data_IF_169201634358
#
_entry.id   IF_169201634358
#
_cell.length_a   1.000
_cell.length_b   1.000
_cell.length_c   1.000
_cell.angle_alpha   90.00
_cell.angle_beta   90.00
_cell.angle_gamma   90.00
#
_symmetry.space_group_name_H-M   'P 1'
#
loop_
_entity.id
_entity.type
_entity.pdbx_description
1 polymer ?
#
# COMPACT_ATOMS: atom_id res chain seq x y z
N UNK A 1 -17.89 30.73 23.24
CA UNK A 1 -17.48 29.58 22.18
C UNK A 1 -17.16 28.54 22.79
N UNK A 2 -17.85 27.38 22.67
CA UNK A 2 -17.50 26.01 22.98
C UNK A 2 -16.95 25.34 21.56
N UNK A 3 -15.56 25.92 21.58
CA UNK A 3 -15.19 24.12 20.94
C UNK A 3 -15.77 23.13 21.10
N UNK A 4 -16.74 22.55 21.00
CA UNK A 4 -16.91 21.05 21.04
C UNK A 4 -16.01 20.52 19.73
N UNK A 5 -15.01 20.36 20.22
CA UNK A 5 -14.52 19.35 19.25
C UNK A 5 -15.48 17.79 20.00
N UNK A 6 -16.25 17.79 19.26
CA UNK A 6 -17.39 16.91 19.68
C UNK A 6 -16.84 15.19 19.23
N UNK A 7 -17.54 14.05 19.86
CA UNK A 7 -16.73 13.13 19.50
C UNK A 7 -16.88 13.21 17.84
N UNK A 8 -17.36 13.54 17.40
CA UNK A 8 -16.68 13.39 15.93
C UNK A 8 -15.67 13.90 15.44
N UNK A 9 -14.57 14.81 16.45
CA UNK A 9 -13.06 14.49 16.37
C UNK A 9 -12.01 13.95 16.70
N UNK A 10 -12.87 13.25 17.98
CA UNK A 10 -12.49 12.21 18.73
C UNK A 10 -12.81 10.75 18.00
N UNK A 11 -14.39 11.52 17.01
CA UNK A 11 -14.57 10.36 16.18
C UNK A 11 -13.35 9.75 15.22
N UNK A 12 -12.77 8.52 16.25
CA UNK A 12 -12.87 7.80 15.70
C UNK A 12 -12.49 7.39 14.12
N UNK A 13 -12.75 7.79 13.17
CA UNK A 13 -12.97 7.36 12.14
C UNK A 13 -12.68 6.05 11.98
N UNK A 14 -13.24 5.00 12.27
CA UNK A 14 -12.80 3.93 11.82
C UNK A 14 -12.67 3.75 10.59
N UNK A 15 -11.41 4.76 10.03
CA UNK A 15 -10.91 4.13 8.56
C UNK A 15 -10.80 2.86 9.29
N UNK A 16 -10.92 1.70 8.97
CA UNK A 16 -10.70 0.41 9.14
C UNK A 16 -9.20 0.42 8.22
N UNK A 17 -8.27 0.71 9.04
CA UNK A 17 -6.87 0.58 8.17
C UNK A 17 -6.42 -0.69 7.53
N UNK A 18 -5.97 -0.30 6.61
CA UNK A 18 -5.89 -1.77 5.83
C UNK A 18 -4.75 -2.40 6.34
N UNK A 19 -4.27 -1.73 6.72
CA UNK A 19 -2.62 -2.35 7.66
C UNK A 19 -2.81 -1.74 9.03
N UNK A 20 -2.74 -2.65 9.96
CA UNK A 20 -2.30 -2.10 11.46
C UNK A 20 -0.99 -1.99 11.76
N UNK A 21 -0.67 -1.32 12.57
CA UNK A 21 0.93 -1.66 13.24
C UNK A 21 1.21 -3.07 14.19
N UNK A 22 0.95 -3.45 14.40
CA UNK A 22 0.65 -5.06 15.08
C UNK A 22 0.55 -6.08 14.01
N UNK A 23 0.34 -5.98 12.82
CA UNK A 23 0.50 -6.85 11.70
C UNK A 23 1.90 -6.70 11.09
N UNK A 24 2.84 -5.49 11.50
CA UNK A 24 3.88 -5.40 11.07
C UNK A 24 5.28 -6.17 11.75
N UNK A 25 4.92 -6.47 12.83
CA UNK A 25 5.74 -7.22 13.83
C UNK A 25 5.76 -8.42 13.16
N UNK A 26 5.11 -9.29 12.17
CA UNK A 26 5.53 -10.20 11.23
C UNK A 26 6.55 -10.50 10.29
N UNK A 27 6.69 -8.99 10.24
CA UNK A 27 7.83 -8.55 8.93
C UNK A 27 9.15 -8.16 9.88
N UNK A 28 8.83 -7.36 11.11
CA UNK A 28 10.09 -6.57 11.64
C UNK A 28 9.83 -6.92 13.28
N UNK A 29 10.81 -7.35 13.84
CA UNK A 29 10.83 -7.35 15.23
C UNK A 29 10.37 -6.33 15.58
N UNK A 30 9.36 -6.17 16.91
CA UNK A 30 8.77 -4.76 17.41
C UNK A 30 9.59 -4.02 18.12
N UNK A 31 11.21 -4.87 18.60
CA UNK A 31 11.49 -3.90 19.60
C UNK A 31 12.39 -2.90 18.47
N UNK A 32 12.69 -3.02 17.41
CA UNK A 32 13.13 -2.80 16.21
C UNK A 32 12.23 -1.28 15.84
N UNK A 33 11.00 -1.58 15.34
CA UNK A 33 9.64 -0.73 15.24
C UNK A 33 10.18 0.07 16.51
N UNK A 34 9.87 -0.23 17.55
CA UNK A 34 9.98 0.61 18.60
C UNK A 34 10.96 1.72 18.79
N UNK A 35 12.87 1.11 18.62
CA UNK A 35 13.49 1.87 18.40
C UNK A 35 14.01 2.83 17.71
N UNK A 36 13.14 2.23 16.17
CA UNK A 36 13.47 3.04 14.68
C UNK A 36 12.18 4.55 15.27
N UNK A 37 10.82 4.47 15.81
CA UNK A 37 10.32 5.24 15.89
C UNK A 37 10.40 6.25 17.50
N UNK A 38 11.31 5.41 18.73
CA UNK A 38 11.35 5.58 19.63
C UNK A 38 10.22 6.02 20.64
N UNK A 39 9.03 4.37 20.32
CA UNK A 39 7.58 4.83 20.62
C UNK A 39 6.55 5.45 20.21
N UNK A 40 6.51 6.41 19.19
CA UNK A 40 5.71 7.25 18.56
C UNK A 40 5.20 6.52 17.54
N UNK A 41 4.12 5.98 18.06
CA UNK A 41 3.16 5.49 17.26
C UNK A 41 2.65 5.95 15.82
N UNK A 42 2.76 7.40 15.98
CA UNK A 42 2.34 8.22 14.72
C UNK A 42 3.26 8.09 13.62
N UNK A 43 4.45 7.80 13.63
CA UNK A 43 5.52 7.63 12.93
C UNK A 43 5.39 6.31 11.97
N UNK A 44 4.82 5.31 13.12
CA UNK A 44 4.35 4.03 12.56
C UNK A 44 2.81 3.87 11.23
N UNK A 45 1.96 4.94 11.77
CA UNK A 45 0.55 5.06 11.16
C UNK A 45 0.88 6.07 9.96
N UNK A 46 1.87 6.82 9.99
CA UNK A 46 2.54 7.86 8.79
C UNK A 46 3.01 7.04 7.60
N UNK A 47 3.84 6.21 8.47
CA UNK A 47 4.75 5.17 7.20
C UNK A 47 3.23 4.09 7.09
N UNK A 48 2.61 3.63 7.15
CA UNK A 48 1.62 2.89 6.87
C UNK A 48 0.84 3.33 5.15
N UNK A 49 0.33 4.64 6.15
CA UNK A 49 -0.69 5.65 5.03
C UNK A 49 0.16 5.88 4.22
N UNK A 50 1.37 6.27 4.13
CA UNK A 50 2.17 6.76 2.85
C UNK A 50 2.09 5.23 2.11
N UNK A 51 2.72 4.03 2.24
CA UNK A 51 2.70 2.85 1.28
C UNK A 51 1.35 2.80 1.15
N UNK A 52 0.19 2.64 1.84
CA UNK A 52 -1.01 2.61 1.26
C UNK A 52 -1.14 2.90 -0.30
N UNK A 53 -0.59 4.39 0.47
CA UNK A 53 -0.74 5.46 -1.23
C UNK A 53 0.17 4.99 -2.00
N UNK A 54 0.90 4.68 -2.20
CA UNK A 54 2.56 4.44 -2.94
C UNK A 54 1.99 3.02 -3.33
N UNK A 55 1.28 2.13 -3.12
CA UNK A 55 0.74 0.82 -3.42
C UNK A 55 -0.25 1.28 -4.46
N UNK A 56 -1.42 1.58 -4.05
CA UNK A 56 -2.66 2.38 -3.93
C UNK A 56 -2.18 2.74 -6.12
N UNK A 57 -1.46 3.68 -6.00
CA UNK A 57 -0.89 4.74 -7.17
C UNK A 57 -0.64 3.83 -8.37
N UNK A 58 0.01 2.60 -8.33
CA UNK A 58 0.21 1.65 -9.22
C UNK A 58 -0.50 0.84 -9.62
N UNK A 59 -1.90 0.95 -8.52
CA UNK A 59 -2.83 -0.20 -8.95
C UNK A 59 -3.93 0.52 -9.47
N UNK A 60 -4.11 2.14 -9.19
CA UNK A 60 -5.31 2.62 -9.78
C UNK A 60 -5.43 3.33 -11.17
N UNK A 61 -4.65 2.92 -12.49
CA UNK A 61 -4.77 2.69 -13.55
C UNK A 61 -5.50 1.58 -14.48
N UNK A 62 -5.73 0.58 -13.71
CA UNK A 62 -6.36 -0.71 -13.57
C UNK A 62 -7.15 -1.35 -13.02
N UNK A 63 -7.09 -1.10 -11.73
CA UNK A 63 -7.76 -1.24 -10.76
C UNK A 63 -8.86 -0.46 -10.02
N UNK A 64 -9.80 -1.30 -9.31
CA UNK A 64 -10.49 -0.30 -8.06
C UNK A 64 -10.25 -0.25 -7.04
N UNK A 65 -9.01 0.60 -6.89
CA UNK A 65 -8.21 0.73 -5.45
C UNK A 65 -9.12 0.71 -4.42
N UNK A 66 -10.08 1.62 -4.46
CA UNK A 66 -11.11 2.03 -3.57
C UNK A 66 -11.78 0.64 -2.71
N UNK A 67 -12.24 -0.23 -3.76
CA UNK A 67 -12.55 -1.60 -3.15
C UNK A 67 -11.60 -2.75 -2.83
N UNK A 68 -10.27 -2.65 -3.18
CA UNK A 68 -9.40 -3.18 -2.82
C UNK A 68 -9.00 -3.03 -1.08
N UNK A 69 -8.72 -1.27 -0.78
CA UNK A 69 -8.30 -0.87 0.66
C UNK A 69 -8.80 -0.69 0.78
N UNK A 70 -10.48 -0.85 1.17
CA UNK A 70 -11.26 -1.08 1.84
C UNK A 70 -11.52 -2.61 2.64
N UNK A 71 -10.97 -3.24 1.85
CA UNK A 71 -11.32 -4.84 2.28
C UNK A 71 -10.45 -5.21 3.89
N UNK A 72 -11.01 -5.81 4.92
CA UNK A 72 -10.52 -5.95 5.83
C UNK A 72 -10.71 -7.50 6.05
N UNK A 73 -9.96 -7.90 7.23
CA UNK A 73 -9.15 -9.49 7.18
C UNK A 73 -8.91 -9.83 6.37
N UNK A 74 -9.52 -11.22 6.03
CA UNK A 74 -9.66 -12.26 5.15
C UNK A 74 -9.45 -11.66 3.83
N UNK A 75 -10.76 -10.67 3.96
CA UNK A 75 -11.46 -10.56 2.49
C UNK A 75 -9.98 -9.54 1.86
N UNK A 76 -8.77 -8.99 2.00
CA UNK A 76 -7.58 -8.27 1.91
C UNK A 76 -7.13 -9.51 0.81
N UNK A 77 -6.56 -8.76 -0.05
CA UNK A 77 -5.77 -9.59 -1.05
C UNK A 77 -4.34 -10.03 -0.69
N UNK A 78 -3.99 -10.81 -0.24
CA UNK A 78 -2.45 -11.22 0.35
C UNK A 78 -1.39 -10.83 0.32
N UNK A 79 -1.12 -10.84 -1.54
CA UNK A 79 -0.23 -10.10 -1.92
C UNK A 79 0.24 -8.84 -2.06
N UNK A 80 -1.62 -7.67 -2.11
CA UNK A 80 -1.54 -6.80 -1.72
C UNK A 80 -1.12 -6.08 -0.04
N UNK A 81 -1.43 -6.74 0.75
CA UNK A 81 -1.55 -6.61 1.72
C UNK A 81 0.40 -6.93 2.11
N UNK A 82 0.92 -8.12 1.52
CA UNK A 82 2.64 -8.24 1.61
C UNK A 82 3.09 -7.27 1.17
N UNK A 83 3.18 -6.71 0.24
CA UNK A 83 3.41 -5.54 -0.78
C UNK A 83 3.29 -4.59 -0.04
N UNK A 84 2.10 -4.04 0.55
CA UNK A 84 2.26 -2.90 2.00
C UNK A 84 3.21 -3.09 2.83
N UNK A 85 3.08 -4.23 3.48
CA UNK A 85 3.97 -4.23 4.32
C UNK A 85 5.26 -3.92 4.37
N UNK A 86 5.61 -4.73 3.31
CA UNK A 86 7.05 -4.70 2.93
C UNK A 86 7.64 -2.73 2.40
N UNK A 87 6.68 -1.82 1.97
CA UNK A 87 6.77 -0.84 1.39
C UNK A 87 6.74 -0.11 2.99
N UNK A 88 5.83 -0.40 4.07
CA UNK A 88 5.73 0.08 5.23
C UNK A 88 7.05 -0.13 6.21
N UNK A 89 7.64 -1.31 6.17
CA UNK A 89 8.84 -1.73 6.83
C UNK A 89 10.19 -1.10 6.24
N UNK A 90 10.02 -0.55 4.53
CA UNK A 90 11.28 0.31 4.14
C UNK A 90 11.02 1.96 4.89
N UNK A 91 9.67 2.61 4.46
CA UNK A 91 9.77 3.61 5.22
C UNK A 91 9.81 4.15 6.38
N UNK A 92 9.86 3.12 7.30
CA UNK A 92 10.45 3.02 8.50
C UNK A 92 11.69 2.83 8.45
N UNK A 93 12.40 2.08 7.81
CA UNK A 93 13.91 1.85 7.70
C UNK A 93 15.16 2.96 7.01
N UNK A 94 14.08 3.76 5.99
CA UNK A 94 14.32 4.87 5.82
C UNK A 94 14.86 6.24 6.55
N UNK A 95 14.32 6.05 7.90
CA UNK A 95 14.46 7.10 8.87
C UNK A 95 15.36 6.20 9.93
N UNK A 96 16.09 5.45 9.72
CA UNK A 96 17.35 4.82 10.62
C UNK A 96 18.62 4.93 10.11
N UNK A 97 19.32 4.93 11.02
CA UNK A 97 20.51 5.07 10.54
C UNK A 97 21.34 3.47 10.63
N UNK A 98 20.57 2.52 10.26
CA UNK A 98 20.95 0.75 10.77
C UNK A 98 20.94 0.21 9.50
N UNK A 99 22.35 0.84 9.20
CA UNK A 99 23.23 0.09 7.74
C UNK A 99 23.02 -0.98 7.46
N UNK A 100 22.98 -2.39 8.70
CA UNK A 100 23.44 -3.73 8.80
C UNK A 100 21.70 -4.36 7.87
N UNK A 101 20.43 -3.77 8.19
CA UNK A 101 19.24 -4.25 7.58
C UNK A 101 18.85 -3.46 6.16
N UNK A 102 19.54 -2.22 6.56
CA UNK A 102 19.23 -1.33 4.78
C UNK A 102 19.14 -2.24 3.80
N UNK A 103 19.99 -2.47 3.25
CA UNK A 103 20.24 -2.73 1.95
C UNK A 103 19.63 -4.34 1.67
N UNK A 104 18.88 -5.09 2.91
CA UNK A 104 18.31 -6.67 2.89
C UNK A 104 16.92 -5.90 2.30
N UNK A 105 16.19 -5.12 2.85
CA UNK A 105 14.89 -4.39 2.84
C UNK A 105 14.89 -3.53 1.60
N UNK A 106 15.91 -2.65 1.30
CA UNK A 106 16.29 -2.18 -0.40
C UNK A 106 15.49 -3.28 -1.31
N UNK A 107 16.40 -3.72 -1.46
CA UNK A 107 16.14 -5.18 -2.39
C UNK A 107 14.75 -5.52 -2.05
N UNK A 108 14.22 -5.61 -0.91
CA UNK A 108 12.89 -6.24 -0.55
C UNK A 108 12.08 -5.24 -1.74
N UNK A 109 12.11 -4.21 -1.28
CA UNK A 109 11.53 -2.78 -1.88
C UNK A 109 11.55 -2.59 -3.40
N UNK A 110 12.45 -2.70 -3.58
CA UNK A 110 13.11 -2.97 -5.18
C UNK A 110 12.22 -4.07 -6.19
N UNK A 111 12.57 -5.09 -5.84
CA UNK A 111 11.24 -6.41 -5.62
C UNK A 111 10.20 -6.08 -6.26
N UNK A 112 9.41 -5.23 -5.16
CA UNK A 112 7.64 -4.70 -5.08
C UNK A 112 7.86 -3.50 -5.69
N UNK A 113 8.46 -2.86 -6.03
CA UNK A 113 8.18 -1.92 -7.05
C UNK A 113 8.39 -2.31 -8.32
N UNK A 114 9.26 -3.27 -8.79
CA UNK A 114 9.50 -4.00 -9.76
C UNK A 114 8.04 -4.74 -9.90
N UNK A 115 7.91 -5.19 -9.46
CA UNK A 115 6.40 -6.31 -9.60
C UNK A 115 5.40 -5.10 -9.38
N UNK A 116 4.74 -3.78 -8.80
CA UNK A 116 3.87 -3.14 -8.97
C UNK A 116 3.92 -2.14 -10.30
N UNK A 117 5.32 -1.98 -10.77
CA UNK A 117 5.53 -1.37 -11.92
C UNK A 117 4.82 -2.54 -13.34
N UNK A 118 4.94 -3.58 -13.17
CA UNK A 118 4.62 -5.00 -14.11
C UNK A 118 3.36 -4.91 -14.08
N UNK A 119 2.34 -4.11 -12.99
CA UNK A 119 1.04 -4.68 -12.63
C UNK A 119 0.45 -3.48 -13.31
N UNK A 120 1.17 -2.24 -12.87
CA UNK A 120 0.57 -0.92 -13.67
C UNK A 120 0.79 -0.82 -15.16
N UNK A 121 1.74 -1.23 -16.33
CA UNK A 121 1.94 -1.73 -17.66
C UNK A 121 1.12 -3.14 -17.59
N UNK A 122 0.09 -3.51 -17.18
CA UNK A 122 -0.56 -4.71 -17.52
C UNK A 122 0.52 -6.25 -18.06
N UNK A 123 1.72 -5.84 -17.42
CA UNK A 123 2.39 -6.96 -17.81
C UNK A 123 2.46 -8.63 -16.66
N UNK A 124 1.69 -8.23 -15.63
CA UNK A 124 1.40 -8.89 -14.40
C UNK A 124 0.03 -8.39 -14.02
N UNK A 125 -0.68 -9.58 -13.75
CA UNK A 125 -2.73 -9.37 -13.86
C UNK A 125 -3.08 -10.02 -12.40
N UNK A 126 -2.68 -9.02 -11.19
CA UNK A 126 -3.37 -10.03 -9.81
C UNK A 126 -4.97 -10.42 -10.01
N UNK A 127 -5.46 -11.04 -9.83
CA UNK A 127 -6.63 -10.97 -9.03
C UNK A 127 -7.10 -10.18 -8.04
N UNK A 128 -7.46 -9.37 -9.07
CA UNK A 128 -7.80 -7.69 -8.03
C UNK A 128 -9.69 -7.33 -8.58
N UNK A 129 -10.25 -6.25 -7.94
CA UNK A 129 -11.43 -6.46 -8.98
C UNK A 129 -10.76 -5.09 -9.90
N UNK A 130 -11.45 -5.54 -11.06
CA UNK A 130 -10.92 -4.49 -12.13
C UNK A 130 -11.59 -3.14 -12.31
N UNK A 131 -11.75 -1.84 -12.45
CA UNK A 131 -12.23 -0.98 -12.54
C UNK A 131 -13.06 -0.70 -13.55
N UNK A 132 -13.81 -0.32 -13.14
CA UNK A 132 -15.51 -0.18 -13.79
C UNK A 132 -16.20 1.18 -14.50
N UNK A 133 -17.13 1.37 -14.71
CA UNK A 133 -17.11 2.38 -15.22
C UNK A 133 -18.69 2.37 -14.97
N UNK A 134 -19.27 3.84 -15.18
CA UNK A 134 -20.62 4.41 -14.52
C UNK A 134 -21.88 3.09 -15.11
N UNK A 135 -21.68 2.41 -15.78
CA UNK A 135 -22.39 1.17 -16.15
C UNK A 135 -21.90 0.20 -15.38
N UNK A 136 -20.71 -0.41 -14.81
CA UNK A 136 -20.42 -1.08 -14.39
C UNK A 136 -19.61 -2.06 -15.74
N UNK A 137 -19.48 -1.52 -16.33
CA UNK A 137 -18.51 -2.14 -17.34
C UNK A 137 -16.99 -2.18 -17.14
N UNK A 138 -16.32 -2.95 -17.31
CA UNK A 138 -14.86 -3.29 -17.16
C UNK A 138 -14.11 -1.84 -17.94
N UNK A 139 -13.48 -0.96 -17.51
CA UNK A 139 -12.59 -0.23 -18.00
C UNK A 139 -11.24 -0.69 -18.19
N UNK A 140 -11.01 -1.64 -19.07
CA UNK A 140 -9.82 -1.55 -19.79
C UNK A 140 -9.04 -0.94 -20.88
N UNK A 141 -9.02 -0.01 -20.41
CA UNK A 141 -7.88 1.03 -21.56
C UNK A 141 -6.94 -0.59 -22.05
N UNK A 142 -7.41 -0.87 -23.58
CA UNK A 142 -6.70 -1.78 -24.27
C UNK A 142 -5.87 -0.57 -24.59
N UNK A 143 -5.04 -0.65 -24.38
CA UNK A 143 -3.81 0.01 -25.39
C UNK A 143 -3.68 -1.43 -26.75
N UNK A 144 -4.62 -0.91 -27.31
CA UNK A 144 -4.45 -1.67 -28.59
C UNK A 144 -2.87 -0.97 -29.42
N UNK A 145 -2.19 -1.43 -29.09
CA UNK A 145 -0.66 -0.93 -29.73
C UNK A 145 -1.23 -1.55 -31.46
N UNK A 146 -1.69 -1.25 -32.41
CA UNK A 146 -1.39 -1.72 -33.55
C UNK A 146 0.28 -1.19 -33.94
N UNK A 147 0.88 -2.16 -33.68
CA UNK A 147 2.21 -2.11 -34.82
C UNK A 147 1.99 -1.37 -35.91
N UNK A 148 2.25 -0.03 -36.56
CA UNK A 148 2.08 0.03 -37.96
C UNK A 148 3.35 -1.18 -38.28
N UNK A 149 2.56 -1.77 -39.37
CA UNK A 149 3.33 -2.78 -40.23
C UNK A 149 3.93 -1.57 -41.39
N UNK A 150 5.05 -1.36 -40.90
CA UNK A 150 5.68 -1.30 -42.63
C UNK A 150 6.01 -2.10 -43.74
N UNK A 151 5.43 -1.65 -44.40
CA UNK A 151 5.35 -2.46 -45.53
C UNK A 151 6.72 -1.85 -46.45
#
# INVERSE_FOLDING_TARGET
MRWTVGPAAGGKINRTMYLTPEELKSHMYAHIVEEITEGDEQIVLQAIEAAVEEVRSYLRPRYDTDRIFAAEGSERNALVLENTKIVTVWNLIKLSNVETIYEIWKERYDRVIKYLEGVAAGTRTPSLPLLTDEKGEVRIKMRCGSNPKFR
#
